data_IF_664247881939
#
_entry.id   IF_664247881939
#
_cell.length_a   1.000
_cell.length_b   1.000
_cell.length_c   1.000
_cell.angle_alpha   90.00
_cell.angle_beta   90.00
_cell.angle_gamma   90.00
#
_symmetry.space_group_name_H-M   'P 1'
#
loop_
_entity.id
_entity.type
_entity.pdbx_description
1 polymer ?
#
# COMPACT_ATOMS: atom_id res chain seq x y z
N UNK A 1 11.42 10.20 64.72
CA UNK A 1 10.46 9.34 63.97
C UNK A 1 11.64 9.20 62.73
N UNK A 2 12.12 8.36 62.56
CA UNK A 2 13.48 7.92 61.61
C UNK A 2 13.02 6.49 61.02
N UNK A 3 12.30 6.40 59.83
CA UNK A 3 11.50 5.37 59.25
C UNK A 3 12.80 4.46 58.48
N UNK A 4 12.68 3.35 58.91
CA UNK A 4 14.16 2.28 58.14
C UNK A 4 13.76 2.29 56.92
N UNK A 5 14.15 2.48 56.04
CA UNK A 5 14.25 1.90 54.54
C UNK A 5 14.80 0.86 54.74
N UNK A 6 13.61 -0.43 54.80
CA UNK A 6 13.71 -2.00 54.56
C UNK A 6 14.05 -2.10 53.33
N UNK A 7 15.24 -2.36 52.38
CA UNK A 7 15.36 -2.95 51.04
C UNK A 7 14.79 -4.10 51.25
N UNK A 8 13.82 -4.71 49.95
CA UNK A 8 13.47 -6.37 49.84
C UNK A 8 14.86 -7.14 49.35
N UNK A 9 14.65 -7.99 49.99
CA UNK A 9 15.45 -9.06 49.62
C UNK A 9 15.12 -10.01 48.60
N UNK A 10 15.47 -10.11 47.30
CA UNK A 10 15.31 -10.94 46.10
C UNK A 10 15.64 -12.10 46.31
N UNK A 11 14.85 -13.14 46.16
CA UNK A 11 15.05 -14.61 46.50
C UNK A 11 16.05 -15.04 45.81
N UNK A 12 17.21 -15.79 46.19
CA UNK A 12 18.12 -16.46 45.50
C UNK A 12 17.87 -17.83 45.29
N UNK A 13 17.31 -17.88 44.01
CA UNK A 13 17.04 -19.59 43.98
C UNK A 13 17.88 -19.70 42.49
N UNK A 14 18.90 -20.04 42.61
CA UNK A 14 20.03 -20.63 41.99
C UNK A 14 19.91 -22.11 41.77
N UNK A 15 18.96 -22.40 40.98
CA UNK A 15 19.05 -23.82 40.02
C UNK A 15 19.23 -23.90 38.72
N UNK A 16 20.26 -23.04 37.91
CA UNK A 16 20.91 -23.25 36.77
C UNK A 16 20.24 -24.68 36.22
N UNK A 17 19.53 -25.25 35.54
CA UNK A 17 19.45 -26.24 35.26
C UNK A 17 20.04 -25.79 33.45
N UNK A 18 21.08 -26.50 33.60
CA UNK A 18 21.86 -26.54 32.17
C UNK A 18 20.98 -27.56 30.68
N UNK A 19 20.36 -26.86 30.40
CA UNK A 19 19.94 -27.45 29.40
C UNK A 19 20.80 -27.73 28.59
N UNK A 20 21.09 -29.20 28.50
CA UNK A 20 21.71 -29.34 26.90
C UNK A 20 21.87 -29.68 25.62
N UNK A 21 21.99 -28.83 25.29
CA UNK A 21 22.08 -28.07 23.83
C UNK A 21 22.53 -29.39 22.86
N UNK A 22 21.24 -30.31 22.14
CA UNK A 22 21.73 -31.00 21.34
C UNK A 22 22.60 -30.81 20.22
N UNK A 23 23.82 -30.58 20.08
CA UNK A 23 24.13 -29.80 19.06
C UNK A 23 24.15 -30.63 17.68
N UNK A 24 23.41 -32.12 17.74
CA UNK A 24 23.24 -33.05 16.34
C UNK A 24 22.19 -32.18 16.32
N UNK A 25 21.05 -32.14 17.10
CA UNK A 25 20.14 -31.55 16.22
C UNK A 25 19.45 -30.42 14.86
N UNK A 26 19.87 -31.26 13.80
CA UNK A 26 19.09 -30.60 12.57
C UNK A 26 18.37 -29.40 12.58
N UNK A 27 18.68 -28.11 12.57
CA UNK A 27 17.87 -26.88 12.63
C UNK A 27 16.74 -27.19 12.38
N UNK A 28 15.45 -27.05 13.24
CA UNK A 28 14.28 -26.99 13.06
C UNK A 28 14.04 -25.64 11.82
N UNK A 29 14.78 -25.76 10.95
CA UNK A 29 14.20 -24.59 10.15
C UNK A 29 12.27 -25.07 9.63
N UNK A 30 11.14 -24.44 10.00
CA UNK A 30 10.21 -24.51 9.99
C UNK A 30 9.92 -25.31 8.49
N UNK A 31 9.41 -26.27 8.49
CA UNK A 31 8.99 -26.75 6.60
C UNK A 31 8.06 -25.55 6.19
N UNK A 32 8.58 -24.27 5.94
CA UNK A 32 7.52 -23.62 5.12
C UNK A 32 7.22 -23.73 3.66
N UNK A 33 6.17 -24.05 3.64
CA UNK A 33 5.59 -24.79 2.64
C UNK A 33 4.87 -23.77 2.39
N UNK A 34 5.33 -22.55 1.72
CA UNK A 34 5.13 -21.75 1.67
C UNK A 34 4.14 -21.60 0.25
N UNK A 35 2.61 -21.47 0.71
CA UNK A 35 2.22 -21.25 -0.72
C UNK A 35 2.62 -20.24 -1.75
N UNK A 36 2.38 -20.61 -3.40
CA UNK A 36 3.45 -19.46 -3.53
C UNK A 36 2.61 -17.91 -4.32
N UNK A 37 1.46 -17.78 -3.06
CA UNK A 37 0.09 -16.40 -3.16
C UNK A 37 1.31 -15.58 -1.75
N UNK A 38 2.28 -16.49 -1.10
CA UNK A 38 1.66 -15.96 0.43
C UNK A 38 3.22 -13.80 0.25
N UNK A 39 2.48 -13.12 0.87
CA UNK A 39 3.00 -11.90 0.93
C UNK A 39 3.99 -11.96 2.30
N UNK A 40 5.27 -11.52 2.17
CA UNK A 40 5.90 -11.71 3.42
C UNK A 40 6.08 -10.35 4.07
N UNK A 41 5.46 -10.10 5.14
CA UNK A 41 5.63 -8.87 5.84
C UNK A 41 6.92 -8.13 6.18
N UNK A 42 7.31 -7.26 5.55
CA UNK A 42 8.69 -6.55 5.49
C UNK A 42 9.06 -5.45 6.41
N UNK A 43 7.93 -4.48 6.49
CA UNK A 43 8.10 -3.23 7.54
C UNK A 43 6.61 -3.48 7.62
N UNK A 44 6.17 -2.72 9.02
CA UNK A 44 4.53 -2.09 9.30
C UNK A 44 5.02 -1.03 10.28
N UNK A 45 3.83 -0.12 9.90
CA UNK A 45 3.54 0.94 10.96
C UNK A 45 2.25 0.55 11.50
N UNK A 46 1.62 1.41 12.41
CA UNK A 46 0.45 1.35 13.08
C UNK A 46 -0.67 1.24 12.08
N UNK A 47 -0.60 2.30 11.04
CA UNK A 47 -1.83 2.03 9.65
C UNK A 47 -1.38 1.82 8.62
N UNK A 48 -0.08 1.13 8.69
CA UNK A 48 0.44 0.71 7.58
C UNK A 48 1.28 -0.70 7.09
N UNK A 49 1.10 -1.24 6.36
CA UNK A 49 1.72 -2.80 6.23
C UNK A 49 2.86 -2.76 4.60
N UNK A 50 3.91 -3.50 5.00
CA UNK A 50 4.68 -3.27 3.59
C UNK A 50 5.50 -4.54 3.63
N UNK A 51 5.08 -5.24 2.38
CA UNK A 51 5.57 -6.93 1.90
C UNK A 51 5.89 -7.07 1.07
N UNK A 52 6.68 -8.55 0.85
CA UNK A 52 6.72 -9.09 -0.17
C UNK A 52 6.15 -10.12 -0.98
N UNK A 53 5.46 -9.61 -2.39
CA UNK A 53 4.98 -11.29 -2.97
C UNK A 53 6.15 -11.57 -4.47
N UNK A 54 6.00 -12.59 -4.62
CA UNK A 54 7.07 -12.60 -5.99
C UNK A 54 5.80 -13.51 -6.97
N UNK A 55 4.53 -14.04 -6.58
CA UNK A 55 3.39 -14.49 -7.58
C UNK A 55 3.35 -13.35 -8.66
N UNK A 56 3.35 -12.03 -8.67
CA UNK A 56 2.70 -11.24 -9.60
C UNK A 56 3.30 -10.16 -9.55
N UNK A 57 4.27 -10.18 -10.58
CA UNK A 57 5.18 -9.01 -10.10
C UNK A 57 5.03 -7.78 -11.43
N UNK A 58 4.72 -6.60 -11.14
CA UNK A 58 4.10 -5.73 -11.93
C UNK A 58 5.52 -5.17 -12.84
N UNK A 59 5.93 -5.25 -14.23
CA UNK A 59 6.98 -4.13 -14.66
C UNK A 59 6.76 -2.85 -13.94
N UNK A 60 6.76 -2.38 -13.63
CA UNK A 60 6.57 -1.04 -12.84
C UNK A 60 5.94 -0.58 -11.79
N UNK A 61 5.12 0.65 -11.28
CA UNK A 61 3.93 0.55 -10.10
C UNK A 61 2.52 0.92 -10.25
N UNK A 62 1.96 0.51 -9.90
CA UNK A 62 0.49 0.33 -9.95
C UNK A 62 -0.25 0.76 -8.37
N UNK A 63 -1.02 1.25 -8.28
CA UNK A 63 -1.69 2.04 -6.80
C UNK A 63 -2.87 2.86 -6.81
N UNK A 64 -3.47 3.08 -5.57
CA UNK A 64 -4.54 4.00 -5.46
C UNK A 64 -4.16 4.33 -4.07
N UNK A 65 -3.90 5.70 -4.00
CA UNK A 65 -3.65 6.68 -2.28
C UNK A 65 -4.59 7.80 -2.26
N UNK A 66 -5.08 7.23 -0.77
CA UNK A 66 -5.96 8.25 -0.50
C UNK A 66 -5.84 8.81 0.89
N UNK A 67 -5.07 10.22 1.13
CA UNK A 67 -5.37 10.97 2.11
C UNK A 67 -5.67 12.03 2.32
N UNK A 68 -6.59 12.34 3.00
CA UNK A 68 -7.43 13.39 3.23
C UNK A 68 -8.09 13.90 2.54
N UNK A 69 -7.78 14.99 1.62
CA UNK A 69 -8.59 15.43 0.89
C UNK A 69 -7.61 15.61 -1.04
N UNK A 70 -6.75 14.40 -1.05
CA UNK A 70 -6.34 13.31 -1.80
C UNK A 70 -5.99 12.55 -2.28
N UNK A 71 -6.53 11.93 -3.45
CA UNK A 71 -6.33 10.82 -4.25
C UNK A 71 -5.35 10.78 -5.35
N UNK A 72 -4.72 10.14 -5.10
CA UNK A 72 -3.31 9.73 -6.33
C UNK A 72 -3.60 8.31 -6.59
N UNK A 73 -3.95 8.47 -7.97
CA UNK A 73 -3.87 6.86 -8.89
C UNK A 73 -2.63 7.29 -9.53
N UNK A 74 -2.06 6.44 -9.69
CA UNK A 74 -0.78 5.53 -10.71
C UNK A 74 -1.00 4.39 -11.76
N UNK A 75 -0.46 4.56 -12.83
CA UNK A 75 -0.95 3.40 -13.64
C UNK A 75 0.68 2.92 -14.76
N UNK A 76 2.14 3.23 -14.04
CA UNK A 76 3.19 3.12 -14.56
C UNK A 76 3.23 1.49 -15.04
N UNK A 77 2.51 0.75 -14.46
CA UNK A 77 2.51 -0.86 -14.87
C UNK A 77 2.36 -1.29 -16.29
N UNK A 78 3.51 -2.10 -17.03
CA UNK A 78 3.25 -2.56 -18.30
C UNK A 78 1.94 -2.83 -18.42
N UNK A 79 0.97 -2.67 -19.32
CA UNK A 79 -0.16 -2.84 -19.80
C UNK A 79 -1.23 -2.27 -19.15
N UNK A 80 -1.02 -1.41 -18.24
CA UNK A 80 -2.38 -0.49 -17.99
C UNK A 80 -2.51 0.71 -18.98
N UNK A 81 -3.22 1.14 -18.81
CA UNK A 81 -4.18 2.35 -19.63
C UNK A 81 -3.49 3.85 -19.05
N UNK A 82 -2.47 4.41 -19.74
CA UNK A 82 -2.82 6.03 -19.26
C UNK A 82 -3.46 6.31 -19.48
N UNK A 83 -3.28 7.74 -18.19
CA UNK A 83 -4.53 8.56 -17.63
C UNK A 83 -4.87 9.62 -19.25
N UNK A 84 -5.94 10.53 -18.94
CA UNK A 84 -5.77 11.44 -19.81
C UNK A 84 -4.78 13.03 -19.74
N UNK A 85 -4.75 13.37 -20.42
CA UNK A 85 -3.69 14.97 -20.09
C UNK A 85 -4.40 16.09 -19.62
N UNK A 86 -4.74 16.41 -18.44
CA UNK A 86 -5.71 18.01 -18.32
C UNK A 86 -6.23 17.78 -17.78
N UNK A 87 -6.85 19.12 -16.98
CA UNK A 87 -8.08 18.92 -15.77
C UNK A 87 -9.08 18.51 -16.09
N UNK A 88 -9.71 17.30 -15.63
CA UNK A 88 -11.09 16.75 -15.80
C UNK A 88 -11.63 16.53 -14.49
N UNK A 89 -12.59 17.59 -13.68
CA UNK A 89 -12.86 17.65 -12.04
C UNK A 89 -14.26 17.04 -12.72
N UNK A 90 -14.46 16.10 -11.60
CA UNK A 90 -16.01 15.21 -11.73
C UNK A 90 -16.75 15.61 -10.33
N UNK A 91 -17.69 16.57 -10.44
CA UNK A 91 -18.30 17.06 -9.02
C UNK A 91 -19.26 16.32 -8.84
N UNK A 92 -19.42 15.00 -9.72
CA UNK A 92 -20.55 14.42 -9.24
C UNK A 92 -19.90 13.26 -8.55
N UNK A 93 -18.50 13.34 -8.33
CA UNK A 93 -18.03 12.36 -7.39
C UNK A 93 -16.93 13.44 -6.07
N UNK A 94 -17.60 14.16 -5.85
CA UNK A 94 -17.54 15.32 -4.96
C UNK A 94 -16.09 15.92 -5.43
N UNK A 95 -15.65 16.23 -6.59
CA UNK A 95 -14.08 16.61 -6.65
C UNK A 95 -14.18 17.87 -6.51
N UNK A 96 -12.81 18.52 -5.79
CA UNK A 96 -12.93 19.67 -6.06
C UNK A 96 -12.38 20.03 -7.19
N UNK A 97 -10.80 19.61 -7.42
CA UNK A 97 -10.17 19.14 -8.74
C UNK A 97 -9.23 17.98 -9.17
N UNK A 98 -9.47 17.89 -10.33
CA UNK A 98 -8.69 16.60 -10.84
C UNK A 98 -7.72 17.27 -11.73
N UNK A 99 -6.31 16.90 -11.94
CA UNK A 99 -5.13 17.20 -12.77
C UNK A 99 -5.12 15.27 -13.09
N UNK A 100 -5.20 14.72 -14.55
CA UNK A 100 -4.81 13.94 -14.87
C UNK A 100 -3.32 14.71 -15.55
N UNK A 101 -2.23 13.39 -15.09
CA UNK A 101 -1.15 13.73 -16.60
C UNK A 101 -0.81 12.05 -16.90
N UNK A 102 0.27 11.42 -17.97
CA UNK A 102 0.03 10.15 -18.70
C UNK A 102 0.04 9.27 -17.79
N UNK A 103 0.63 9.41 -16.65
CA UNK A 103 0.94 7.74 -15.73
C UNK A 103 0.51 8.08 -14.16
N UNK A 104 -0.23 9.21 -13.68
CA UNK A 104 -1.21 9.51 -12.60
C UNK A 104 -1.99 10.50 -12.72
N UNK A 105 -2.90 10.56 -11.96
CA UNK A 105 -4.21 11.17 -11.62
C UNK A 105 -4.14 11.42 -10.34
N UNK A 106 -4.17 13.06 -10.31
CA UNK A 106 -3.98 13.82 -8.65
C UNK A 106 -5.64 14.17 -8.75
N UNK A 107 -6.37 13.54 -8.01
CA UNK A 107 -8.02 14.32 -7.72
C UNK A 107 -7.99 15.05 -6.22
N UNK A 108 -8.55 16.28 -5.89
CA UNK A 108 -8.51 16.90 -4.28
C UNK A 108 -10.55 16.72 -4.02
N UNK A 109 -10.71 16.37 -3.12
CA UNK A 109 -12.05 16.55 -2.35
C UNK A 109 -12.19 17.09 -1.20
N UNK A 110 -12.95 17.46 -0.33
CA UNK A 110 -13.20 18.30 0.46
C UNK A 110 -12.73 17.16 1.67
N UNK A 111 -12.12 17.87 2.88
CA UNK A 111 -10.98 17.13 3.28
C UNK A 111 -11.89 16.08 4.51
N UNK A 112 -11.77 14.80 4.39
CA UNK A 112 -12.52 13.66 5.53
C UNK A 112 -11.05 12.70 5.98
N UNK A 113 -11.23 12.71 7.46
CA UNK A 113 -10.51 12.41 8.64
C UNK A 113 -10.05 11.11 8.35
N UNK A 114 -9.86 10.61 6.61
CA UNK A 114 -9.27 9.20 7.16
C UNK A 114 -8.23 8.97 5.63
N UNK A 115 -7.03 7.99 5.85
CA UNK A 115 -6.17 8.21 5.18
C UNK A 115 -6.45 6.21 4.62
N UNK A 116 -6.27 6.40 3.51
CA UNK A 116 -6.49 4.43 3.26
C UNK A 116 -5.64 4.72 1.53
N UNK A 117 -4.84 3.59 1.58
CA UNK A 117 -3.75 2.98 0.46
C UNK A 117 -3.62 2.48 0.19
N UNK A 118 -3.68 1.45 -1.11
CA UNK A 118 -3.27 0.25 -1.61
C UNK A 118 -2.21 0.15 -2.87
N UNK A 119 -1.21 -0.36 -2.74
CA UNK A 119 -0.45 -0.23 -4.17
C UNK A 119 0.96 -1.44 -4.43
N UNK A 120 1.28 -1.66 -5.39
CA UNK A 120 2.21 -2.48 -5.73
C UNK A 120 3.62 -1.97 -6.84
N UNK A 121 4.40 -2.16 -6.44
CA UNK A 121 6.13 -2.37 -6.87
C UNK A 121 6.90 -3.27 -7.37
N UNK A 122 6.99 -3.97 -8.17
CA UNK A 122 7.49 -5.29 -8.18
C UNK A 122 7.65 -6.06 -7.82
N UNK A 123 7.95 -6.75 -6.30
CA UNK A 123 7.70 -7.60 -5.72
C UNK A 123 7.05 -6.82 -4.45
N UNK A 124 7.09 -5.66 -4.47
CA UNK A 124 6.94 -4.89 -2.96
C UNK A 124 5.20 -4.56 -2.69
N UNK A 125 4.58 -4.78 -2.04
CA UNK A 125 2.76 -4.47 -1.66
C UNK A 125 2.89 -3.81 -0.57
N UNK A 126 1.87 -2.73 -0.72
CA UNK A 126 1.79 -1.87 0.69
C UNK A 126 0.48 -1.57 0.77
N UNK A 127 -0.19 -1.29 1.73
CA UNK A 127 -1.28 -1.16 2.44
C UNK A 127 -1.47 -0.64 3.55
N UNK A 128 -2.41 0.40 3.94
CA UNK A 128 -2.59 1.34 4.80
C UNK A 128 -3.80 1.95 4.92
N UNK A 129 -4.37 2.23 6.38
CA UNK A 129 -5.84 2.44 6.65
C UNK A 129 -5.97 2.86 8.17
N UNK A 130 -6.06 4.40 8.17
CA UNK A 130 -6.54 5.09 9.53
C UNK A 130 -7.54 5.20 9.21
N UNK A 131 -8.52 5.05 10.60
CA UNK A 131 -8.47 3.95 10.83
C UNK A 131 -8.81 3.10 10.46
N UNK A 132 -8.41 1.88 11.29
CA UNK A 132 -8.26 0.59 10.69
C UNK A 132 -9.82 0.20 9.62
N UNK A 133 -9.44 -0.52 8.90
CA UNK A 133 -10.39 -0.80 7.74
C UNK A 133 -10.42 -1.82 7.15
N UNK A 134 -11.03 -3.19 7.52
CA UNK A 134 -11.19 -4.47 7.01
C UNK A 134 -10.81 -4.61 5.18
N UNK A 135 -11.06 -3.82 4.88
CA UNK A 135 -10.73 -3.82 2.93
C UNK A 135 -9.00 -3.65 2.97
N UNK A 136 -8.61 -2.84 3.95
CA UNK A 136 -7.23 -2.73 3.92
C UNK A 136 -6.43 -3.07 5.17
N UNK A 137 -6.20 -2.40 6.45
CA UNK A 137 -5.77 -2.97 7.37
C UNK A 137 -6.32 -3.03 8.70
N UNK A 138 -6.96 -4.24 8.85
CA UNK A 138 -7.92 -4.54 9.73
C UNK A 138 -7.81 -4.12 11.12
N UNK A 139 -6.22 -4.39 11.53
CA UNK A 139 -5.98 -4.19 13.50
C UNK A 139 -4.14 -3.66 12.96
N UNK A 140 -4.20 -3.32 14.12
CA UNK A 140 -2.85 -2.97 14.68
C UNK A 140 -1.57 -4.03 14.24
N UNK A 141 -0.67 -3.65 13.18
CA UNK A 141 0.39 -4.45 13.56
C UNK A 141 1.58 -3.87 13.33
N UNK A 142 3.06 -4.36 13.97
CA UNK A 142 4.33 -3.97 13.75
C UNK A 142 5.11 -4.85 13.33
N UNK A 143 6.43 -4.34 12.41
CA UNK A 143 7.44 -5.17 11.83
C UNK A 143 7.92 -4.48 11.33
N UNK A 144 9.34 -5.05 11.42
CA UNK A 144 10.53 -4.30 10.93
C UNK A 144 11.39 -5.28 10.51
N UNK A 145 12.25 -5.16 9.15
CA UNK A 145 12.86 -6.03 8.46
C UNK A 145 12.16 -7.44 8.43
N UNK A 146 11.21 -8.18 8.11
CA UNK A 146 10.58 -8.98 8.42
C UNK A 146 10.71 -9.86 9.46
N UNK A 147 10.84 -8.62 10.89
CA UNK A 147 10.66 -9.34 12.04
C UNK A 147 9.41 -8.77 12.20
N UNK A 148 8.42 -9.14 12.83
CA UNK A 148 6.79 -8.89 13.12
C UNK A 148 7.49 -8.66 15.16
N UNK A 149 6.61 -7.53 15.29
CA UNK A 149 6.72 -7.06 16.73
C UNK A 149 5.77 -7.37 17.57
N UNK A 150 4.43 -7.37 16.69
CA UNK A 150 3.24 -6.92 16.91
C UNK A 150 1.97 -7.67 16.35
N UNK A 151 0.94 -7.93 16.37
CA UNK A 151 0.35 -8.64 17.67
C UNK A 151 0.68 -9.62 17.73
N UNK A 152 1.83 -10.82 17.45
CA UNK A 152 3.12 -12.13 17.94
C UNK A 152 4.28 -11.52 17.57
N UNK A 153 5.07 -11.87 17.83
CA UNK A 153 6.73 -11.75 17.76
C UNK A 153 7.15 -13.09 16.24
N UNK A 154 7.56 -12.59 15.44
CA UNK A 154 7.60 -13.84 14.41
C UNK A 154 8.94 -13.00 13.72
N UNK A 155 9.29 -14.15 12.50
CA UNK A 155 10.37 -13.64 11.69
C UNK A 155 9.78 -14.22 10.22
N UNK A 156 9.57 -13.65 9.50
CA UNK A 156 8.92 -13.85 8.34
C UNK A 156 7.50 -14.37 7.68
N UNK A 157 6.51 -13.53 8.88
CA UNK A 157 5.77 -13.97 9.20
C UNK A 157 4.70 -13.38 8.09
N UNK A 158 3.61 -14.19 7.63
CA UNK A 158 2.51 -13.45 6.29
C UNK A 158 1.86 -12.16 7.19
N UNK A 159 2.54 -11.37 5.34
CA UNK A 159 1.27 -10.23 5.91
C UNK A 159 -0.33 -10.61 6.35
N UNK A 160 -0.85 -9.61 7.01
CA UNK A 160 -2.37 -9.47 7.17
C UNK A 160 -2.87 -9.96 6.10
N UNK A 161 -4.34 -10.34 5.69
CA UNK A 161 -4.82 -10.34 4.65
C UNK A 161 -5.65 -9.10 4.30
N UNK A 162 -5.37 -8.58 2.90
CA UNK A 162 -5.80 -7.22 2.73
C UNK A 162 -6.59 -7.64 1.48
N UNK A 163 -7.71 -7.29 1.85
CA UNK A 163 -9.01 -7.15 1.02
C UNK A 163 -8.69 -6.49 -0.56
N UNK A 164 -8.17 -5.12 -0.67
CA UNK A 164 -7.45 -4.41 -1.51
C UNK A 164 -6.53 -4.67 -2.41
N UNK A 165 -5.61 -5.40 -1.64
CA UNK A 165 -4.48 -6.26 -2.39
C UNK A 165 -4.82 -7.03 -3.13
N UNK A 166 -5.84 -7.94 -2.70
CA UNK A 166 -6.32 -8.87 -3.93
C UNK A 166 -7.37 -8.45 -4.98
N UNK A 167 -7.80 -7.32 -4.84
CA UNK A 167 -8.49 -6.10 -5.65
C UNK A 167 -7.74 -6.19 -6.79
N UNK A 168 -6.46 -5.72 -6.44
CA UNK A 168 -5.29 -4.97 -7.09
C UNK A 168 -4.70 -6.58 -8.03
N UNK A 169 -5.13 -7.41 -7.93
CA UNK A 169 -4.67 -8.96 -8.28
C UNK A 169 -5.48 -9.12 -9.28
N UNK A 170 -6.76 -8.83 -9.05
CA UNK A 170 -7.57 -9.26 -9.67
C UNK A 170 -8.58 -7.86 -11.02
N UNK A 171 -7.74 -6.88 -10.53
CA UNK A 171 -7.98 -6.15 -11.81
C UNK A 171 -7.27 -6.27 -12.66
N UNK A 172 -7.39 -7.21 -14.16
CA UNK A 172 -7.47 -7.88 -15.16
C UNK A 172 -6.83 -7.05 -15.77
N UNK A 173 -4.95 -7.52 -15.93
CA UNK A 173 -4.32 -6.84 -16.83
C UNK A 173 -5.04 -6.65 -18.31
N UNK A 174 -5.06 -5.77 -18.72
CA UNK A 174 -5.63 -5.43 -20.03
C UNK A 174 -4.72 -6.64 -20.81
N UNK A 175 -4.91 -7.18 -22.03
CA UNK A 175 -4.91 -8.37 -22.56
C UNK A 175 -3.99 -7.15 -23.70
N UNK A 176 -2.80 -6.98 -23.49
CA UNK A 176 -2.23 -6.21 -24.28
C UNK A 176 -2.38 -6.47 -26.26
N UNK A 177 -2.73 -7.87 -26.25
CA UNK A 177 -2.71 -8.18 -27.91
C UNK A 177 -3.91 -7.26 -28.47
N UNK A 178 -4.68 -6.97 -27.75
CA UNK A 178 -5.33 -5.93 -28.20
C UNK A 178 -5.42 -4.17 -28.61
N UNK A 179 -4.38 -3.85 -28.25
CA UNK A 179 -3.63 -2.46 -27.73
C UNK A 179 -2.97 -1.60 -29.10
N UNK A 180 -2.64 -2.81 -30.01
CA UNK A 180 -2.03 -2.49 -31.26
C UNK A 180 -3.04 -1.35 -32.39
N UNK A 181 -3.95 -0.81 -31.97
CA UNK A 181 -4.37 0.60 -33.04
C UNK A 181 -5.43 1.27 -32.43
N UNK A 182 -4.38 2.07 -31.40
CA UNK A 182 -4.57 3.69 -31.09
C UNK A 182 -4.37 4.56 -32.71
N UNK A 183 -5.59 4.49 -32.86
CA UNK A 183 -5.60 5.43 -34.16
C UNK A 183 -5.48 7.00 -33.24
N UNK A 184 -4.42 7.92 -33.51
CA UNK A 184 -4.63 8.89 -33.07
C UNK A 184 -5.36 9.90 -33.93
N UNK A 185 -6.49 9.68 -33.45
CA UNK A 185 -7.97 10.79 -34.10
C UNK A 185 -7.37 12.23 -32.82
N UNK A 186 -6.53 13.09 -33.90
CA UNK A 186 -6.16 14.03 -33.81
C UNK A 186 -7.40 15.09 -33.84
N UNK A 187 -8.00 15.23 -32.63
CA UNK A 187 -9.34 16.27 -32.53
C UNK A 187 -8.76 17.59 -33.19
N UNK A 188 -9.41 18.19 -34.13
CA UNK A 188 -8.82 19.73 -34.42
C UNK A 188 -8.64 20.15 -33.75
N UNK A 189 -7.98 21.40 -33.76
CA UNK A 189 -7.86 22.68 -32.54
C UNK A 189 -9.17 23.10 -33.11
N UNK A 190 -10.15 23.03 -31.76
CA UNK A 190 -11.16 24.11 -31.93
C UNK A 190 -10.41 25.56 -31.80
N UNK A 191 -10.92 26.32 -32.94
CA UNK A 191 -10.38 27.63 -33.22
C UNK A 191 -11.26 28.59 -32.23
N UNK A 192 -10.33 29.02 -31.94
CA UNK A 192 -10.15 30.19 -30.55
C UNK A 192 -11.19 31.66 -31.32
N UNK A 193 -12.48 31.58 -30.46
CA UNK A 193 -13.28 32.73 -30.64
C UNK A 193 -12.56 34.19 -30.97
N UNK A 194 -12.81 34.78 -31.88
CA UNK A 194 -12.26 35.68 -32.60
C UNK A 194 -13.25 37.05 -31.98
N UNK A 195 -12.63 37.34 -31.17
CA UNK A 195 -12.89 38.71 -29.92
C UNK A 195 -12.93 40.00 -31.37
N UNK A 196 -14.49 40.03 -31.80
CA UNK A 196 -15.02 41.10 -32.29
C UNK A 196 -15.24 42.48 -31.84
N UNK A 197 -14.33 43.41 -31.68
CA UNK A 197 -14.48 44.58 -31.17
C UNK A 197 -16.22 45.10 -30.91
N UNK A 198 -16.69 45.19 -29.95
CA UNK A 198 -17.63 46.56 -29.71
C UNK A 198 -17.07 47.44 -29.50
N UNK A 199 -16.43 48.48 -30.47
CA UNK A 199 -17.07 49.49 -30.83
C UNK A 199 -18.38 50.16 -31.27
N UNK A 200 -18.85 50.64 -30.61
CA UNK A 200 -20.20 51.53 -30.47
C UNK A 200 -20.78 51.86 -29.57
N UNK A 201 -20.67 53.58 -29.09
CA UNK A 201 -21.47 54.21 -28.60
C UNK A 201 -21.20 54.60 -26.54
#
# INVERSE_FOLDING_TARGET
>A
MSDENAEPLLPSNDSEETEVINENAEPLLPSNDFEETEVINCQSEICITFGCGFKNMPIGCKGREELFCYQHDYCCALGEKPYSVGVVTDKSKGEQCRTDVFCCSCAFFEPKLYCKFAHRTCCMSEVGSFPFDDEYVPDFNCAYWGIQCCPEVGCCVKAPPSGMLTKLDNMKMFDLTAASTFEMTQKQPVSAPTAEAEMER
#
